data_IF_478390892092
#
_entry.id   IF_478390892092
#
_cell.length_a   1.000
_cell.length_b   1.000
_cell.length_c   1.000
_cell.angle_alpha   90.00
_cell.angle_beta   90.00
_cell.angle_gamma   90.00
#
_symmetry.space_group_name_H-M   'P 1'
#
loop_
_entity.id
_entity.type
_entity.pdbx_description
1 polymer ?
#
# COMPACT_ATOMS: atom_id res chain seq x y z
N UNK A 1 -11.31 10.52 -28.92
CA UNK A 1 -10.00 10.92 -28.61
C UNK A 1 -9.03 9.29 -28.83
N UNK A 2 -8.76 8.99 -29.74
CA UNK A 2 -8.49 7.59 -30.04
C UNK A 2 -7.53 6.97 -30.18
N UNK A 3 -6.22 8.14 -29.43
CA UNK A 3 -4.82 8.02 -29.28
C UNK A 3 -4.16 7.90 -27.88
N UNK A 4 -4.51 7.17 -26.48
CA UNK A 4 -4.30 7.58 -25.70
C UNK A 4 -4.38 6.40 -24.73
N UNK A 5 -3.03 5.62 -24.23
CA UNK A 5 -3.24 4.65 -23.33
C UNK A 5 -3.70 4.68 -22.32
N UNK A 6 -5.26 3.88 -22.18
CA UNK A 6 -5.86 4.06 -21.08
C UNK A 6 -7.23 3.11 -21.26
N UNK A 7 -8.31 3.17 -20.51
CA UNK A 7 -9.69 2.82 -20.36
C UNK A 7 -10.27 3.87 -21.36
N UNK A 8 -11.61 2.64 -21.90
CA UNK A 8 -12.27 3.46 -22.40
C UNK A 8 -13.49 4.50 -22.03
N UNK A 9 -13.60 4.73 -20.62
CA UNK A 9 -14.27 5.06 -19.73
C UNK A 9 -15.87 4.37 -19.42
N UNK A 10 -15.28 3.85 -18.24
CA UNK A 10 -16.56 3.06 -17.78
C UNK A 10 -17.35 4.13 -16.40
N UNK A 11 -19.28 4.07 -16.50
CA UNK A 11 -19.58 4.66 -15.90
C UNK A 11 -20.97 3.67 -15.08
N UNK A 12 -20.99 4.86 -14.23
CA UNK A 12 -21.89 3.91 -12.76
C UNK A 12 -23.50 4.08 -13.46
N UNK A 13 -23.86 3.07 -13.44
CA UNK A 13 -25.33 2.82 -13.93
C UNK A 13 -26.44 3.31 -12.97
N UNK A 14 -25.88 3.11 -11.76
CA UNK A 14 -26.55 3.32 -10.53
C UNK A 14 -25.77 4.28 -9.60
N UNK A 15 -26.38 5.19 -8.33
CA UNK A 15 -25.75 5.43 -7.30
C UNK A 15 -24.53 4.52 -6.38
N UNK A 16 -23.90 4.51 -6.28
CA UNK A 16 -23.15 3.18 -5.50
C UNK A 16 -22.40 3.67 -4.01
N UNK A 17 -22.47 3.36 -2.96
CA UNK A 17 -21.79 3.26 -2.12
C UNK A 17 -20.67 3.12 -1.29
N UNK A 18 -19.65 3.23 -0.73
CA UNK A 18 -18.64 2.81 -0.41
C UNK A 18 -18.65 0.98 0.00
N UNK A 19 -17.85 -0.02 -0.89
CA UNK A 19 -18.05 -1.35 -0.93
C UNK A 19 -18.86 -1.99 -1.54
N UNK A 20 -19.64 -1.32 -2.34
CA UNK A 20 -20.21 -2.01 -3.06
C UNK A 20 -19.31 -2.74 -4.62
N UNK A 21 -19.79 -3.89 -4.70
CA UNK A 21 -19.08 -4.30 -5.62
C UNK A 21 -20.05 -4.11 -7.21
N UNK A 22 -18.89 -3.75 -7.83
CA UNK A 22 -19.22 -2.90 -9.12
C UNK A 22 -19.19 -3.69 -10.64
N UNK A 23 -17.77 -4.48 -10.35
CA UNK A 23 -17.50 -5.43 -11.32
C UNK A 23 -16.42 -6.64 -11.03
N UNK A 24 -16.88 -7.97 -11.85
CA UNK A 24 -16.21 -8.75 -11.91
C UNK A 24 -16.15 -9.17 -13.03
N UNK A 25 -14.30 -9.21 -13.12
CA UNK A 25 -14.00 -9.86 -14.39
C UNK A 25 -13.04 -10.83 -14.60
N UNK A 26 -13.07 -11.78 -15.19
CA UNK A 26 -12.23 -13.20 -15.58
C UNK A 26 -11.36 -12.81 -16.74
N UNK A 27 -9.98 -13.40 -15.94
CA UNK A 27 -9.33 -13.30 -16.93
C UNK A 27 -9.29 -14.15 -18.19
N UNK A 28 -8.71 -13.21 -19.38
CA UNK A 28 -8.68 -13.98 -20.79
C UNK A 28 -6.94 -14.64 -20.48
N UNK A 29 -6.28 -14.31 -19.86
CA UNK A 29 -5.11 -15.19 -19.48
C UNK A 29 -4.24 -14.67 -18.19
N UNK A 30 -3.66 -15.61 -17.17
CA UNK A 30 -3.59 -15.45 -16.12
C UNK A 30 -2.38 -16.33 -16.02
N UNK A 31 -1.14 -15.83 -15.42
CA UNK A 31 0.18 -16.45 -14.93
C UNK A 31 0.15 -15.90 -13.76
N UNK A 32 1.01 -16.96 -13.00
CA UNK A 32 1.28 -16.63 -11.36
C UNK A 32 3.12 -16.94 -11.18
N UNK A 33 3.36 -16.33 -10.02
CA UNK A 33 5.03 -16.86 -9.87
C UNK A 33 5.17 -16.75 -8.38
N UNK A 34 6.66 -17.26 -7.55
CA UNK A 34 6.68 -16.75 -6.59
C UNK A 34 6.81 -15.11 -5.65
N UNK A 35 6.64 -15.97 -4.53
CA UNK A 35 6.61 -14.73 -3.59
C UNK A 35 7.68 -13.70 -4.16
N UNK A 36 7.03 -12.27 -3.90
CA UNK A 36 8.46 -11.18 -4.21
C UNK A 36 8.85 -10.95 -5.90
N UNK A 37 8.43 -11.85 -7.03
CA UNK A 37 8.35 -12.10 -7.67
C UNK A 37 7.24 -11.55 -8.93
N UNK A 38 7.30 -10.76 -9.95
CA UNK A 38 6.07 -10.45 -10.85
C UNK A 38 6.24 -11.42 -12.22
N UNK A 39 5.20 -12.02 -12.62
CA UNK A 39 5.57 -12.64 -13.89
C UNK A 39 5.75 -11.44 -14.92
N UNK A 40 6.64 -11.52 -16.66
CA UNK A 40 6.92 -10.84 -17.28
C UNK A 40 5.62 -11.02 -18.25
N UNK A 41 5.94 -9.99 -19.30
CA UNK A 41 4.84 -9.69 -20.05
C UNK A 41 4.45 -11.01 -21.32
N UNK A 42 6.57 -11.63 -21.87
CA UNK A 42 6.60 -12.36 -22.06
C UNK A 42 5.87 -13.91 -21.77
N UNK A 43 5.74 -14.23 -20.61
CA UNK A 43 5.14 -15.21 -20.22
C UNK A 43 3.66 -15.06 -20.39
N UNK A 44 2.83 -14.00 -19.87
CA UNK A 44 1.40 -13.98 -20.33
C UNK A 44 1.37 -13.79 -21.29
N UNK A 45 1.81 -13.33 -22.59
CA UNK A 45 1.53 -13.54 -24.42
C UNK A 45 1.94 -15.03 -24.35
N UNK A 46 2.85 -15.56 -23.92
CA UNK A 46 2.91 -16.78 -24.14
C UNK A 46 1.70 -17.81 -23.91
N UNK A 47 1.21 -17.67 -22.38
CA UNK A 47 -0.23 -17.94 -22.28
C UNK A 47 -1.16 -17.71 -22.69
N UNK A 48 -1.47 -16.64 -23.49
CA UNK A 48 -2.61 -16.41 -24.09
C UNK A 48 -2.30 -16.84 -25.43
N UNK A 49 -1.06 -16.79 -25.96
CA UNK A 49 -1.21 -18.26 -27.40
C UNK A 49 -1.59 -19.21 -27.55
N UNK A 50 -1.19 -19.70 -26.11
CA UNK A 50 -1.44 -21.45 -25.75
C UNK A 50 -2.91 -21.85 -25.43
N UNK A 51 -3.89 -20.16 -25.00
CA UNK A 51 -5.35 -20.25 -24.36
C UNK A 51 -6.13 -20.41 -25.83
N UNK A 52 -7.58 -21.69 -25.68
CA UNK A 52 -8.25 -21.56 -26.27
C UNK A 52 -9.70 -20.76 -26.42
N UNK A 53 -9.06 -19.28 -26.65
CA UNK A 53 -10.05 -18.23 -26.69
C UNK A 53 -11.29 -18.11 -27.58
N UNK A 54 -12.55 -18.10 -27.57
CA UNK A 54 -13.64 -18.29 -28.31
C UNK A 54 -13.61 -16.80 -29.31
N UNK A 55 -14.35 -17.04 -30.23
CA UNK A 55 -14.62 -15.77 -31.25
C UNK A 55 -14.98 -14.64 -30.62
N UNK A 56 -16.11 -14.52 -29.39
CA UNK A 56 -15.86 -13.15 -28.65
C UNK A 56 -14.93 -13.01 -27.53
N UNK A 57 -13.91 -13.92 -27.02
CA UNK A 57 -13.11 -13.32 -26.49
C UNK A 57 -11.78 -13.28 -27.24
N UNK A 58 -11.75 -13.52 -28.25
CA UNK A 58 -10.85 -12.83 -29.76
C UNK A 58 -11.27 -11.31 -30.05
N UNK A 59 -12.84 -11.14 -29.80
CA UNK A 59 -12.72 -10.10 -30.44
C UNK A 59 -12.66 -8.84 -29.29
N UNK A 60 -13.16 -9.21 -27.85
CA UNK A 60 -13.00 -8.07 -26.92
C UNK A 60 -11.34 -8.24 -26.52
N UNK A 61 -10.68 -9.17 -27.28
CA UNK A 61 -8.69 -8.62 -27.17
C UNK A 61 -8.18 -8.02 -27.98
N UNK A 62 -8.72 -8.06 -29.22
CA UNK A 62 -8.58 -6.77 -30.46
C UNK A 62 -9.72 -5.84 -30.17
N UNK A 63 -10.33 -5.40 -29.52
CA UNK A 63 -11.17 -4.38 -28.86
C UNK A 63 -10.36 -3.47 -27.50
N UNK A 64 -9.21 -4.17 -27.20
CA UNK A 64 -7.73 -3.62 -26.56
C UNK A 64 -7.05 -2.66 -27.32
N UNK A 65 -6.60 -1.31 -26.45
CA UNK A 65 -5.17 -0.34 -27.04
C UNK A 65 -3.97 -1.21 -26.72
N UNK A 66 -3.52 -1.27 -28.44
CA UNK A 66 -1.93 -2.11 -28.72
C UNK A 66 -0.50 -0.91 -28.53
N UNK A 67 -1.54 0.08 -28.03
CA UNK A 67 0.21 1.42 -28.62
C UNK A 67 -0.29 2.08 -29.76
N UNK A 68 0.15 3.36 -29.67
CA UNK A 68 -0.08 4.73 -30.83
C UNK A 68 0.84 4.45 -32.18
N UNK A 69 2.00 3.24 -31.54
CA UNK A 69 2.77 3.19 -32.96
C UNK A 69 2.52 1.60 -33.63
N UNK A 70 1.70 1.23 -33.01
CA UNK A 70 1.55 -0.41 -33.54
C UNK A 70 0.13 -0.63 -34.84
N UNK A 71 0.43 -0.55 -35.72
CA UNK A 71 -0.74 0.12 -36.85
C UNK A 71 -1.97 -1.13 -36.19
N UNK A 72 -2.88 -1.09 -36.59
CA UNK A 72 -4.20 -1.53 -36.54
C UNK A 72 -4.15 -2.37 -37.63
N UNK A 73 -3.73 -2.77 -38.37
CA UNK A 73 -3.24 -4.16 -39.62
C UNK A 73 -3.56 -5.27 -38.79
N UNK A 74 -5.35 -5.88 -38.89
CA UNK A 74 -5.21 -6.73 -38.72
C UNK A 74 -5.46 -7.53 -40.12
N UNK A 75 -4.44 -8.34 -40.05
CA UNK A 75 -3.89 -8.91 -42.01
C UNK A 75 -5.06 -9.52 -42.94
N UNK A 76 -5.66 -9.21 -43.72
CA UNK A 76 -6.48 -9.36 -44.81
C UNK A 76 -5.91 -10.32 -45.30
N UNK A 77 -6.75 -11.82 -45.69
CA UNK A 77 -6.32 -12.79 -46.18
C UNK A 77 -7.56 -12.76 -47.21
N UNK A 78 -7.01 -12.84 -48.65
CA UNK A 78 -8.23 -13.00 -49.57
C UNK A 78 -8.64 -14.32 -49.89
N UNK A 79 -9.95 -14.99 -49.27
CA UNK A 79 -10.21 -16.26 -49.72
C UNK A 79 -10.50 -17.19 -49.13
N UNK A 80 -10.69 -17.04 -47.50
CA UNK A 80 -10.79 -18.02 -46.84
C UNK A 80 -12.21 -17.07 -45.48
N UNK A 81 -13.01 -17.90 -45.10
CA UNK A 81 -14.30 -17.40 -43.86
C UNK A 81 -13.26 -16.52 -42.83
N UNK A 82 -13.35 -14.89 -42.58
CA UNK A 82 -12.41 -14.28 -41.82
C UNK A 82 -12.26 -15.30 -40.70
N UNK A 83 -10.98 -15.33 -40.21
CA UNK A 83 -10.66 -15.25 -38.88
C UNK A 83 -9.57 -14.28 -39.01
N UNK A 84 -9.85 -13.25 -38.46
CA UNK A 84 -8.61 -11.67 -38.22
C UNK A 84 -7.34 -12.46 -36.87
N UNK A 85 -6.59 -12.85 -37.85
CA UNK A 85 -5.12 -13.23 -37.24
C UNK A 85 -4.16 -11.99 -36.23
N UNK A 86 -3.94 -12.23 -35.31
CA UNK A 86 -3.49 -11.07 -34.49
C UNK A 86 -2.19 -10.88 -34.68
N UNK A 87 -1.60 -10.24 -35.09
CA UNK A 87 0.43 -9.86 -35.21
C UNK A 87 0.92 -10.61 -33.99
N UNK A 88 2.14 -10.84 -33.74
CA UNK A 88 2.90 -10.91 -32.38
C UNK A 88 3.16 -9.94 -31.74
N UNK A 89 3.27 -9.00 -32.87
CA UNK A 89 3.30 -7.30 -32.06
C UNK A 89 2.57 -6.79 -31.63
N UNK A 90 1.16 -6.91 -31.97
CA UNK A 90 0.02 -6.46 -31.65
C UNK A 90 -0.34 -7.24 -30.59
N UNK A 91 0.04 -8.06 -30.28
CA UNK A 91 -0.19 -8.89 -29.13
C UNK A 91 0.63 -8.31 -27.94
N UNK A 92 2.12 -8.04 -28.42
CA UNK A 92 2.57 -7.60 -27.47
C UNK A 92 2.15 -5.88 -26.52
N UNK A 93 2.16 -5.77 -27.96
CA UNK A 93 1.13 -4.38 -27.48
C UNK A 93 -0.12 -4.26 -26.72
N UNK A 94 -0.90 -4.94 -26.94
CA UNK A 94 -2.42 -4.87 -26.22
C UNK A 94 -1.73 -5.91 -24.53
N UNK A 95 -1.19 -6.60 -24.21
CA UNK A 95 -0.52 -7.11 -23.25
C UNK A 95 0.06 -6.33 -22.47
N UNK A 96 0.74 -5.91 -23.36
CA UNK A 96 1.80 -4.71 -22.07
C UNK A 96 1.13 -3.15 -22.05
N UNK A 97 0.08 -2.83 -22.60
CA UNK A 97 -0.69 -2.10 -22.29
C UNK A 97 -1.77 -2.17 -21.02
N UNK A 98 -1.98 -3.37 -21.05
CA UNK A 98 -3.45 -3.69 -20.55
C UNK A 98 -3.49 -4.96 -19.23
N UNK A 99 -2.32 -5.59 -19.26
CA UNK A 99 -1.84 -6.45 -18.23
C UNK A 99 -1.89 -5.35 -16.86
N UNK A 100 -2.46 -6.55 -16.24
CA UNK A 100 -2.09 -5.81 -14.46
C UNK A 100 -1.44 -7.34 -13.42
N UNK A 101 -0.95 -7.18 -12.25
CA UNK A 101 -0.45 -7.32 -11.68
C UNK A 101 -0.06 -7.15 -10.61
N UNK A 102 0.17 -7.61 -9.58
CA UNK A 102 0.78 -7.46 -8.00
C UNK A 102 1.55 -8.80 -7.59
N UNK A 103 3.08 -8.39 -7.04
CA UNK A 103 3.54 -8.74 -6.45
C UNK A 103 3.61 -9.89 -5.23
N UNK A 104 2.85 -9.69 -4.92
CA UNK A 104 1.67 -10.58 -3.96
C UNK A 104 -0.18 -10.38 -4.13
N UNK A 105 -0.28 -11.96 -3.91
CA UNK A 105 -1.75 -11.73 -4.19
C UNK A 105 -2.45 -11.33 -2.73
N UNK A 106 -3.43 -10.90 -2.62
CA UNK A 106 -4.16 -10.69 -1.39
C UNK A 106 -4.18 -11.70 0.18
N UNK A 107 -3.10 -11.55 0.75
CA UNK A 107 -2.56 -12.75 1.70
C UNK A 107 -3.57 -12.83 2.61
N UNK A 108 -4.82 -11.97 3.17
CA UNK A 108 -5.05 -12.46 3.88
C UNK A 108 -6.23 -13.68 3.17
N UNK A 109 -6.80 -13.30 1.48
CA UNK A 109 -7.40 -14.25 0.96
C UNK A 109 -6.61 -15.10 1.22
N UNK A 110 -5.30 -15.59 0.39
CA UNK A 110 -5.09 -16.44 0.01
C UNK A 110 -4.43 -17.25 1.31
N UNK A 111 -3.85 -16.87 2.34
CA UNK A 111 -3.82 -17.86 3.50
C UNK A 111 -5.07 -18.35 3.65
N UNK A 112 -6.07 -18.11 4.36
CA UNK A 112 -7.30 -18.16 4.99
C UNK A 112 -8.08 -19.22 4.38
N UNK A 113 -7.44 -19.49 2.23
CA UNK A 113 -8.31 -20.26 1.44
C UNK A 113 -7.24 -20.95 1.82
N UNK A 114 -6.29 -21.38 1.74
CA UNK A 114 -5.15 -22.28 2.10
C UNK A 114 -5.36 -23.47 2.84
N UNK A 115 -5.85 -24.86 2.16
CA UNK A 115 -6.15 -25.89 3.41
C UNK A 115 -4.81 -25.76 4.58
N UNK A 116 -5.58 -26.28 5.80
CA UNK A 116 -4.86 -26.13 6.91
C UNK A 116 -3.92 -27.20 7.01
N UNK A 117 -2.22 -26.73 7.31
CA UNK A 117 -1.42 -27.92 7.14
C UNK A 117 -1.40 -29.52 7.09
N UNK A 118 -1.63 -30.13 6.23
CA UNK A 118 -2.38 -31.90 6.57
C UNK A 118 -1.39 -31.98 7.75
N UNK A 119 -2.17 -32.48 8.53
CA UNK A 119 -1.11 -33.51 9.18
C UNK A 119 -0.86 -34.80 8.65
N UNK A 120 0.36 -34.46 7.89
CA UNK A 120 0.32 -35.81 7.09
C UNK A 120 1.27 -36.29 7.79
N UNK A 121 0.43 -37.98 7.66
CA UNK A 121 1.38 -38.67 9.07
C UNK A 121 3.00 -39.70 8.86
N UNK A 122 3.22 -39.13 6.91
CA UNK A 122 4.44 -39.56 7.24
C UNK A 122 5.39 -38.58 6.61
N UNK A 123 6.08 -37.68 6.94
CA UNK A 123 7.45 -37.12 6.99
C UNK A 123 8.23 -37.62 7.16
N UNK A 124 8.68 -38.04 6.07
CA UNK A 124 10.44 -38.68 6.77
C UNK A 124 11.03 -37.43 6.72
N UNK A 125 12.22 -37.56 7.97
CA UNK A 125 12.83 -36.81 8.42
C UNK A 125 14.11 -36.56 7.77
N UNK A 126 14.06 -35.40 6.80
CA UNK A 126 14.88 -34.88 5.61
C UNK A 126 14.40 -34.06 4.79
N UNK A 127 13.15 -33.41 4.70
CA UNK A 127 12.95 -32.60 3.52
C UNK A 127 11.46 -31.91 3.93
N UNK A 128 11.44 -31.06 5.20
CA UNK A 128 10.86 -29.61 5.36
C UNK A 128 11.13 -28.56 4.37
N UNK A 129 10.87 -28.68 3.12
CA UNK A 129 10.71 -26.99 2.66
C UNK A 129 9.26 -26.36 2.94
N UNK A 130 9.66 -24.84 3.52
CA UNK A 130 8.15 -24.41 3.80
C UNK A 130 7.42 -24.34 2.31
N UNK A 131 5.90 -24.32 2.88
CA UNK A 131 4.71 -24.56 1.44
C UNK A 131 5.16 -23.20 0.80
N UNK A 132 6.21 -23.40 -0.37
CA UNK A 132 6.00 -22.10 -1.34
C UNK A 132 4.53 -21.40 -1.74
N UNK A 133 4.29 -20.67 -1.07
CA UNK A 133 3.22 -19.91 -2.11
C UNK A 133 3.03 -18.89 -2.64
N UNK A 134 2.93 -19.36 -3.98
CA UNK A 134 2.63 -18.84 -5.07
C UNK A 134 2.17 -17.54 -5.21
N UNK A 135 2.24 -16.16 -4.88
CA UNK A 135 1.62 -15.08 -4.53
C UNK A 135 2.04 -13.97 -5.86
N UNK A 136 3.13 -13.86 -6.22
CA UNK A 136 2.84 -13.46 -7.42
C UNK A 136 1.92 -13.34 -8.88
N UNK A 137 1.50 -12.36 -9.39
CA UNK A 137 0.53 -12.64 -10.78
C UNK A 137 0.50 -12.00 -11.40
N UNK A 138 0.27 -11.81 -12.91
CA UNK A 138 -0.02 -11.06 -13.64
C UNK A 138 -1.36 -12.04 -15.05
N UNK A 139 -2.21 -10.87 -15.21
CA UNK A 139 -3.29 -11.54 -15.43
C UNK A 139 -3.99 -9.69 -16.74
N UNK A 140 -4.49 -10.57 -17.57
CA UNK A 140 -5.77 -9.64 -18.56
C UNK A 140 -6.82 -9.93 -18.74
N UNK A 141 -8.11 -9.09 -18.06
CA UNK A 141 -8.94 -8.51 -18.22
C UNK A 141 -9.65 -7.63 -18.45
N UNK A 142 -10.42 -8.25 -19.82
CA UNK A 142 -10.58 -6.78 -20.72
C UNK A 142 -11.60 -5.67 -20.18
N UNK A 143 -12.96 -6.44 -19.36
CA UNK A 143 -13.65 -5.37 -18.77
C UNK A 143 -12.94 -4.38 -17.61
N UNK A 144 -12.17 -4.85 -17.15
CA UNK A 144 -11.18 -3.91 -16.13
C UNK A 144 -10.26 -3.15 -17.17
N UNK A 145 -9.45 -3.33 -18.12
CA UNK A 145 -8.77 -2.62 -18.69
C UNK A 145 -9.80 -1.00 -19.83
N UNK A 146 -11.14 -1.53 -19.09
CA UNK A 146 -11.72 0.15 -19.63
C UNK A 146 -11.89 1.13 -18.70
N UNK A 147 -11.60 0.73 -17.68
CA UNK A 147 -11.36 1.66 -16.56
C UNK A 147 -10.63 3.06 -17.14
N UNK A 148 -10.92 4.10 -16.87
CA UNK A 148 -9.57 4.86 -16.79
C UNK A 148 -9.12 5.43 -15.35
N UNK A 149 -7.50 5.81 -15.22
CA UNK A 149 -7.40 6.36 -14.45
C UNK A 149 -7.73 7.56 -13.46
N UNK A 150 -7.24 7.63 -12.54
CA UNK A 150 -7.19 8.29 -11.11
C UNK A 150 -6.17 8.64 -10.41
N UNK A 151 -5.60 9.66 -9.95
CA UNK A 151 -4.28 9.41 -8.85
C UNK A 151 -5.33 10.02 -7.60
N UNK A 152 -6.72 10.13 -7.90
CA UNK A 152 -7.77 10.22 -6.61
C UNK A 152 -8.70 9.58 -7.36
N UNK A 153 -9.03 8.29 -7.24
CA UNK A 153 -9.96 6.78 -7.47
C UNK A 153 -10.98 7.11 -6.49
N UNK A 154 -11.82 6.83 -7.33
CA UNK A 154 -13.73 6.58 -6.88
C UNK A 154 -13.87 5.14 -6.55
N UNK A 155 -12.94 4.04 -7.37
CA UNK A 155 -13.05 2.54 -7.38
C UNK A 155 -11.30 2.42 -6.71
N UNK A 156 -12.04 0.93 -6.30
CA UNK A 156 -10.45 0.24 -6.00
C UNK A 156 -10.71 -1.68 -6.56
N UNK A 157 -9.48 -2.29 -6.64
CA UNK A 157 -9.71 -3.29 -7.40
C UNK A 157 -8.94 -4.45 -6.57
N UNK A 158 -8.87 -5.79 -6.69
CA UNK A 158 -8.49 -7.08 -6.20
C UNK A 158 -8.33 -8.14 -6.58
N UNK A 159 -7.48 -8.81 -6.93
CA UNK A 159 -7.64 -10.55 -7.47
C UNK A 159 -8.16 -11.02 -6.38
N UNK A 160 -9.01 -11.45 -6.67
CA UNK A 160 -9.88 -12.89 -5.60
C UNK A 160 -9.65 -14.42 -6.22
N UNK A 161 -8.52 -14.94 -6.16
CA UNK A 161 -8.64 -16.37 -6.99
C UNK A 161 -7.55 -16.21 -8.29
N UNK A 162 -8.71 -15.83 -9.45
CA UNK A 162 -8.39 -15.12 -11.02
C UNK A 162 -9.11 -13.97 -11.13
N UNK A 163 -9.58 -13.85 -10.76
CA UNK A 163 -10.98 -12.86 -10.59
C UNK A 163 -11.01 -11.60 -10.31
N UNK A 164 -10.67 -10.44 -11.77
CA UNK A 164 -10.69 -8.97 -11.12
C UNK A 164 -11.91 -8.32 -10.53
N UNK A 165 -11.99 -8.46 -9.47
CA UNK A 165 -12.91 -7.30 -8.13
C UNK A 165 -12.53 -5.85 -8.38
N UNK A 166 -14.08 -5.29 -8.79
CA UNK A 166 -13.58 -4.18 -8.70
C UNK A 166 -14.57 -3.66 -7.48
N UNK A 167 -14.40 -2.61 -6.55
CA UNK A 167 -15.04 -1.99 -5.14
C UNK A 167 -15.68 -0.41 -5.35
N UNK A 168 -16.43 -0.26 -5.25
CA UNK A 168 -16.99 1.44 -4.80
C UNK A 168 -16.00 2.03 -3.85
N UNK A 169 -14.82 2.98 -3.74
CA UNK A 169 -13.98 3.32 -2.72
C UNK A 169 -15.04 4.28 -1.86
N UNK A 170 -16.15 4.81 -2.70
CA UNK A 170 -16.65 6.09 -1.67
C UNK A 170 -17.78 5.83 -2.06
N UNK A 171 -18.92 7.33 -2.34
CA UNK A 171 -20.13 7.74 -3.11
C UNK A 171 -19.70 7.59 -4.26
N UNK A 172 -20.44 6.90 -5.18
CA UNK A 172 -20.46 7.31 -7.13
C UNK A 172 -21.80 7.69 -7.42
N UNK A 173 -22.02 8.99 -7.91
CA UNK A 173 -23.38 9.42 -8.45
C UNK A 173 -23.87 8.42 -9.71
N UNK A 174 -24.78 8.11 -10.03
CA UNK A 174 -24.81 7.81 -11.30
C UNK A 174 -24.75 8.54 -12.02
N UNK A 175 -24.10 8.22 -13.30
CA UNK A 175 -23.40 8.41 -14.57
C UNK A 175 -21.93 9.21 -14.52
N UNK A 176 -21.33 8.91 -13.31
CA UNK A 176 -20.34 9.39 -13.12
C UNK A 176 -19.07 7.92 -13.11
N UNK A 177 -17.97 8.87 -13.93
CA UNK A 177 -17.13 7.51 -14.62
C UNK A 177 -16.28 7.21 -13.56
N UNK A 178 -16.18 6.07 -13.43
CA UNK A 178 -15.46 4.73 -12.70
C UNK A 178 -14.06 4.84 -12.39
N UNK A 179 -12.90 5.18 -11.65
CA UNK A 179 -11.82 5.44 -11.77
C UNK A 179 -11.07 4.74 -10.55
N UNK A 180 -9.64 3.84 -11.58
CA UNK A 180 -8.72 3.23 -10.52
C UNK A 180 -7.77 4.38 -11.11
N UNK A 181 -6.55 3.59 -9.56
CA UNK A 181 -5.38 3.70 -9.61
C UNK A 181 -4.33 3.00 -10.88
N UNK A 182 -3.42 3.44 -11.55
CA UNK A 182 -2.87 2.18 -12.42
C UNK A 182 -1.52 2.35 -11.88
N UNK A 183 -0.83 3.08 -10.51
CA UNK A 183 0.59 3.35 -10.46
C UNK A 183 0.18 2.29 -9.05
N UNK A 184 -0.23 1.88 -8.63
CA UNK A 184 -0.62 0.68 -7.52
C UNK A 184 0.45 1.74 -6.19
N UNK A 185 1.84 1.27 -5.23
CA UNK A 185 2.93 2.09 -4.29
C UNK A 185 2.80 3.62 -4.81
N UNK A 186 3.48 3.41 -6.43
CA UNK A 186 3.82 4.53 -6.76
C UNK A 186 2.57 5.95 -6.85
N UNK A 187 1.26 5.55 -6.74
CA UNK A 187 0.20 6.68 -6.77
C UNK A 187 0.74 7.27 -5.27
N UNK A 188 1.28 7.25 -4.62
CA UNK A 188 2.25 8.08 -3.18
C UNK A 188 3.01 8.97 -3.56
N UNK A 189 3.79 8.41 -4.67
CA UNK A 189 5.05 9.70 -5.20
C UNK A 189 4.31 11.13 -5.72
N UNK A 190 5.18 12.02 -6.01
CA UNK A 190 4.96 13.25 -6.31
C UNK A 190 4.30 13.27 -7.77
N UNK A 191 4.17 14.46 -8.09
CA UNK A 191 2.55 14.41 -8.97
C UNK A 191 3.94 14.31 -10.36
N UNK A 192 5.27 14.64 -10.80
CA UNK A 192 6.34 14.68 -11.43
C UNK A 192 6.57 13.08 -11.97
N UNK A 193 6.87 12.26 -10.88
CA UNK A 193 7.10 11.15 -10.49
C UNK A 193 6.26 10.24 -11.23
N UNK A 194 4.52 10.59 -10.38
CA UNK A 194 3.53 9.86 -11.20
C UNK A 194 3.31 10.05 -12.71
N UNK A 195 3.32 11.67 -13.21
CA UNK A 195 2.87 12.05 -14.40
C UNK A 195 4.43 11.23 -15.25
N UNK A 196 5.35 11.22 -14.99
CA UNK A 196 6.44 10.04 -15.57
C UNK A 196 6.02 8.93 -15.92
N UNK A 197 5.45 8.25 -15.26
CA UNK A 197 5.22 6.81 -15.09
C UNK A 197 3.67 6.80 -15.92
N UNK A 198 3.21 7.57 -15.88
CA UNK A 198 2.04 7.39 -16.66
C UNK A 198 2.42 7.67 -18.24
N UNK A 199 2.84 8.75 -18.29
CA UNK A 199 3.49 9.01 -19.87
C UNK A 199 4.04 8.10 -20.26
N UNK A 200 5.17 7.05 -19.86
CA UNK A 200 5.56 6.18 -20.26
C UNK A 200 5.21 4.92 -20.55
N UNK A 201 4.28 4.83 -19.31
CA UNK A 201 3.99 3.46 -19.77
C UNK A 201 2.59 3.04 -20.25
N UNK A 202 1.90 4.62 -20.64
CA UNK A 202 -0.02 4.65 -21.10
C UNK A 202 0.10 5.99 -21.94
N UNK A 203 1.29 6.45 -22.34
CA UNK A 203 1.41 7.42 -23.14
C UNK A 203 0.28 8.63 -23.27
N UNK A 204 0.12 9.29 -21.43
CA UNK A 204 -0.94 10.03 -21.55
C UNK A 204 -0.48 10.77 -20.10
N UNK A 205 -1.23 12.36 -19.87
CA UNK A 205 -1.07 12.92 -18.70
C UNK A 205 -1.79 13.09 -18.11
N UNK A 206 -1.81 12.85 -16.94
CA UNK A 206 -3.46 12.84 -15.93
C UNK A 206 -3.47 14.09 -15.32
N UNK A 207 -5.15 14.28 -16.33
CA UNK A 207 -5.47 15.98 -15.40
C UNK A 207 -6.72 15.59 -14.14
N UNK A 208 -6.14 14.60 -13.23
CA UNK A 208 -7.47 14.72 -12.00
C UNK A 208 -6.91 15.25 -10.88
N UNK A 209 -8.23 16.25 -10.32
CA UNK A 209 -8.36 17.16 -8.87
C UNK A 209 -6.55 17.22 -8.11
N UNK A 210 -6.29 15.77 -7.94
CA UNK A 210 -4.88 15.58 -6.98
C UNK A 210 -3.90 16.14 -7.75
N UNK A 211 -3.76 16.04 -9.35
CA UNK A 211 -2.51 16.51 -10.08
C UNK A 211 -2.94 17.60 -10.19
N UNK A 212 -3.68 18.05 -10.61
CA UNK A 212 -4.08 19.75 -10.51
C UNK A 212 -3.64 20.43 -8.98
N UNK A 213 -4.23 20.15 -8.44
CA UNK A 213 -3.93 20.68 -6.83
C UNK A 213 -2.00 20.58 -6.51
N UNK A 214 -1.83 19.87 -7.04
CA UNK A 214 -0.37 19.63 -6.99
C UNK A 214 0.62 20.95 -7.57
N UNK A 215 0.14 20.40 -8.93
CA UNK A 215 0.86 21.21 -10.01
C UNK A 215 0.60 23.06 -9.32
N UNK A 216 -0.51 23.41 -9.12
CA UNK A 216 -1.22 24.31 -8.65
C UNK A 216 -0.07 25.45 -7.12
N UNK A 217 0.18 24.22 -6.58
CA UNK A 217 0.86 24.24 -5.14
C UNK A 217 1.95 24.37 -5.54
N UNK A 218 2.55 24.02 -6.50
CA UNK A 218 4.06 23.98 -6.80
C UNK A 218 4.41 25.52 -7.53
N UNK A 219 3.33 26.34 -8.34
CA UNK A 219 3.60 27.58 -9.23
C UNK A 219 3.18 28.92 -7.89
N UNK A 220 3.08 28.68 -7.01
CA UNK A 220 2.77 29.96 -5.97
C UNK A 220 3.38 30.61 -5.43
N UNK A 221 4.62 30.69 -5.99
CA UNK A 221 5.70 31.62 -5.38
C UNK A 221 6.76 31.91 -6.85
N UNK A 222 5.98 33.14 -7.35
CA UNK A 222 5.93 33.97 -8.60
C UNK A 222 5.22 35.23 -8.61
N UNK A 223 5.56 35.77 -7.67
CA UNK A 223 5.44 37.36 -7.95
C UNK A 223 7.11 38.28 -6.86
N UNK A 224 8.06 37.69 -7.19
CA UNK A 224 8.95 38.64 -7.34
C UNK A 224 10.60 37.20 -6.82
N UNK A 225 11.75 37.82 -7.74
CA UNK A 225 12.65 37.46 -8.42
C UNK A 225 13.51 37.36 -6.79
N UNK A 226 13.63 36.22 -6.05
CA UNK A 226 15.04 35.71 -5.49
C UNK A 226 15.42 34.17 -6.01
N UNK A 227 16.69 34.11 -6.67
CA UNK A 227 17.60 32.41 -6.59
C UNK A 227 17.18 32.18 -5.70
N UNK A 228 16.47 30.33 -5.69
CA UNK A 228 16.23 29.56 -4.55
C UNK A 228 15.25 28.77 -4.15
N UNK A 229 14.15 29.32 -4.36
CA UNK A 229 12.70 28.82 -4.09
C UNK A 229 12.41 27.80 -4.55
N UNK A 230 12.82 26.19 -3.73
CA UNK A 230 12.14 25.52 -4.22
C UNK A 230 10.60 24.78 -4.36
N UNK A 231 10.08 24.71 -5.07
CA UNK A 231 8.30 23.89 -5.07
C UNK A 231 8.08 22.79 -3.78
N UNK A 232 7.09 22.82 -4.08
CA UNK A 232 6.51 22.05 -3.05
C UNK A 232 7.08 20.28 -3.31
N UNK A 233 6.91 20.00 -4.71
CA UNK A 233 7.24 18.82 -5.16
C UNK A 233 8.93 18.40 -4.81
N UNK A 234 9.65 19.64 -5.43
CA UNK A 234 10.82 19.46 -5.21
C UNK A 234 11.41 19.31 -3.22
N UNK A 235 10.90 19.90 -2.65
CA UNK A 235 10.88 20.01 -1.32
C UNK A 235 10.29 18.33 -0.84
N UNK A 236 9.28 17.87 -1.29
CA UNK A 236 8.86 16.72 -1.07
C UNK A 236 10.20 15.84 -1.43
N UNK A 237 10.73 15.88 -2.64
CA UNK A 237 11.63 15.00 -3.22
C UNK A 237 13.06 15.35 -2.19
N UNK A 238 13.31 15.98 -2.04
CA UNK A 238 14.54 16.02 -0.72
C UNK A 238 13.76 15.63 0.95
N UNK A 239 13.18 15.67 1.01
CA UNK A 239 12.45 14.74 2.10
C UNK A 239 12.50 13.42 1.95
N UNK A 240 11.56 12.83 0.60
CA UNK A 240 11.36 11.40 0.25
C UNK A 240 13.43 11.20 0.40
N UNK A 241 13.94 11.08 -0.22
CA UNK A 241 15.45 11.23 -0.17
C UNK A 241 16.18 10.57 0.86
N UNK A 242 15.78 11.76 1.76
CA UNK A 242 16.41 11.66 3.54
C UNK A 242 15.39 10.44 4.20
N UNK A 243 14.28 9.82 4.09
CA UNK A 243 13.61 9.07 4.09
C UNK A 243 13.94 7.70 4.12
N UNK A 244 14.97 7.87 2.39
CA UNK A 244 15.38 6.43 2.02
C UNK A 244 16.75 6.23 2.90
N UNK A 245 17.76 6.99 2.61
CA UNK A 245 18.88 7.33 3.47
C UNK A 245 18.90 6.83 4.90
N UNK A 246 18.03 7.44 5.42
CA UNK A 246 17.78 6.93 6.55
C UNK A 246 17.10 5.48 6.76
N UNK A 247 16.03 5.07 5.59
CA UNK A 247 15.99 3.57 6.16
C UNK A 247 17.08 2.49 5.80
N UNK A 248 17.71 3.00 5.19
CA UNK A 248 19.28 1.98 4.84
C UNK A 248 20.05 2.05 6.00
N UNK A 249 20.15 3.10 6.54
CA UNK A 249 20.69 3.23 7.92
C UNK A 249 20.47 2.50 9.50
N UNK A 250 18.91 2.51 9.18
CA UNK A 250 18.11 1.77 10.26
C UNK A 250 18.60 0.32 9.56
N UNK A 251 18.96 -0.18 8.73
CA UNK A 251 18.63 -1.58 8.32
C UNK A 251 20.34 -1.82 9.03
N UNK A 252 21.31 -0.69 8.41
CA UNK A 252 22.52 -1.34 8.94
C UNK A 252 22.63 -1.75 10.53
N UNK A 253 21.86 -0.65 11.35
CA UNK A 253 21.76 -0.80 12.47
C UNK A 253 20.92 -2.11 13.42
N UNK A 254 19.77 -2.39 12.61
CA UNK A 254 19.36 -3.71 13.14
C UNK A 254 20.09 -4.96 12.82
N UNK A 255 21.04 -4.60 11.67
CA UNK A 255 21.72 -5.65 10.96
C UNK A 255 22.84 -5.91 12.07
N UNK A 256 23.52 -5.13 12.33
CA UNK A 256 24.70 -4.91 13.44
C UNK A 256 26.05 -5.09 12.63
N UNK A 257 27.03 -4.75 13.15
CA UNK A 257 28.45 -4.78 12.70
C UNK A 257 28.85 -5.96 13.20
N UNK A 258 29.99 -6.42 12.48
CA UNK A 258 30.67 -7.65 12.02
C UNK A 258 31.41 -7.83 13.99
N UNK A 259 31.07 -6.77 14.56
CA UNK A 259 31.44 -6.76 15.99
C UNK A 259 30.45 -6.15 16.88
N UNK A 260 29.54 -6.59 18.17
CA UNK A 260 28.79 -5.96 18.38
C UNK A 260 28.81 -4.72 19.19
N UNK A 261 28.15 -3.57 18.63
CA UNK A 261 28.26 -2.50 19.33
C UNK A 261 27.57 -2.31 20.73
N UNK A 262 27.79 -1.53 21.69
CA UNK A 262 27.37 -1.48 22.99
C UNK A 262 25.69 -0.81 22.93
N UNK A 263 24.41 -1.79 23.65
CA UNK A 263 23.21 -1.09 23.29
C UNK A 263 23.16 0.60 23.59
N UNK A 264 23.96 0.81 24.46
CA UNK A 264 23.93 2.54 24.63
C UNK A 264 24.51 3.15 23.31
N UNK A 265 25.30 3.02 22.56
CA UNK A 265 25.41 3.29 21.21
C UNK A 265 24.48 2.61 20.34
N UNK A 266 23.90 1.84 19.99
CA UNK A 266 22.48 1.58 19.37
C UNK A 266 21.50 2.63 19.77
N UNK A 267 21.21 2.47 21.24
CA UNK A 267 20.01 3.44 21.13
C UNK A 267 19.91 5.05 21.28
N UNK A 268 21.54 5.55 21.40
CA UNK A 268 21.75 6.73 20.88
C UNK A 268 21.12 7.09 19.27
N UNK A 269 22.00 6.30 18.47
CA UNK A 269 21.39 6.56 17.15
C UNK A 269 20.12 6.42 16.59
N UNK A 270 19.46 5.31 17.33
CA UNK A 270 17.91 5.30 17.05
C UNK A 270 16.85 6.01 17.32
N UNK A 271 17.68 6.69 18.72
CA UNK A 271 16.92 8.02 18.98
C UNK A 271 16.91 9.23 18.42
N UNK A 272 18.45 9.37 17.67
CA UNK A 272 18.65 10.17 17.14
C UNK A 272 17.65 10.35 15.57
N UNK A 273 17.94 9.83 14.40
CA UNK A 273 17.24 9.05 13.89
C UNK A 273 15.74 9.13 13.78
N UNK A 274 15.00 8.91 15.22
CA UNK A 274 13.74 9.07 15.93
C UNK A 274 13.50 10.60 15.49
N UNK A 275 14.54 11.73 16.12
CA UNK A 275 14.22 12.93 16.28
C UNK A 275 14.06 13.42 14.26
N UNK A 276 14.93 12.64 14.02
CA UNK A 276 15.26 13.46 12.73
C UNK A 276 14.22 13.10 11.83
N UNK A 277 13.21 11.61 11.62
CA UNK A 277 12.32 11.43 11.06
C UNK A 277 11.17 12.16 11.73
N UNK A 278 10.61 12.57 12.75
CA UNK A 278 9.83 13.26 13.33
C UNK A 278 9.82 14.47 12.96
N UNK A 279 11.16 15.76 12.45
CA UNK A 279 11.20 16.32 12.09
C UNK A 279 11.02 16.72 10.61
N UNK A 280 11.44 15.48 10.04
CA UNK A 280 10.97 15.71 8.54
C UNK A 280 9.80 15.33 8.30
N UNK A 281 8.99 14.67 9.12
CA UNK A 281 7.29 14.34 9.00
C UNK A 281 6.61 15.56 9.21
N UNK A 282 7.05 16.45 10.08
CA UNK A 282 6.54 17.93 10.46
C UNK A 282 6.74 18.79 8.91
N UNK A 283 7.65 18.76 8.51
CA UNK A 283 8.09 19.97 7.49
C UNK A 283 7.25 19.08 6.63
N UNK A 284 6.83 17.96 6.03
CA UNK A 284 6.21 16.94 4.68
C UNK A 284 4.73 17.78 5.40
N UNK A 285 4.34 17.24 6.34
CA UNK A 285 3.18 17.98 7.01
C UNK A 285 2.51 19.23 6.64
N UNK A 286 3.66 20.14 7.23
CA UNK A 286 3.55 21.81 6.96
C UNK A 286 3.42 22.14 5.58
N UNK A 287 3.96 21.13 4.32
CA UNK A 287 3.90 21.32 3.17
C UNK A 287 3.17 21.32 2.24
N UNK A 288 2.34 19.87 3.01
CA UNK A 288 0.97 19.04 2.33
C UNK A 288 -0.41 20.00 2.43
N UNK A 289 -0.16 21.40 3.73
CA UNK A 289 -0.91 22.33 4.16
C UNK A 289 -1.23 23.20 3.26
N UNK A 290 -2.18 22.96 2.54
CA UNK A 290 -2.52 23.93 1.37
C UNK A 290 -2.80 26.30 2.47
N UNK A 291 -2.89 26.89 1.11
CA UNK A 291 -2.98 28.48 1.80
C UNK A 291 -4.85 28.39 1.20
N UNK A 292 -5.61 28.75 2.22
CA UNK A 292 -7.06 28.98 2.15
C UNK A 292 -7.57 29.33 0.79
N UNK A 293 -6.33 30.54 0.35
CA UNK A 293 -6.92 31.01 -1.03
C UNK A 293 -7.03 29.78 -2.11
N UNK A 294 -5.82 28.89 -1.98
CA UNK A 294 -5.71 27.61 -3.38
C UNK A 294 -6.80 26.95 -3.23
N UNK A 295 -6.93 26.56 -2.02
CA UNK A 295 -8.34 25.31 -1.67
C UNK A 295 -9.79 26.50 -2.42
N UNK A 296 -9.78 27.76 -1.93
CA UNK A 296 -11.23 28.36 -2.80
C UNK A 296 -10.83 28.03 -4.49
N UNK A 297 -9.80 28.39 -4.69
CA UNK A 297 -9.83 28.25 -6.50
C UNK A 297 -10.37 26.94 -7.06
N UNK A 298 -9.38 25.85 -5.97
CA UNK A 298 -10.45 24.30 -6.96
C UNK A 298 -11.48 24.23 -6.34
N UNK A 299 -12.23 24.92 -5.31
CA UNK A 299 -13.76 24.69 -5.41
C UNK A 299 -14.72 25.36 -6.52
N UNK A 300 -13.42 26.48 -7.03
CA UNK A 300 -14.38 27.22 -8.19
C UNK A 300 -14.15 26.45 -9.83
N UNK A 301 -13.34 25.53 -9.72
CA UNK A 301 -13.38 24.48 -10.80
C UNK A 301 -14.17 23.81 -11.16
N UNK A 302 -15.05 23.42 -10.21
CA UNK A 302 -16.53 22.91 -10.25
C UNK A 302 -15.80 21.04 -10.61
N UNK A 303 -14.36 20.65 -10.28
CA UNK A 303 -14.22 19.62 -10.01
C UNK A 303 -14.76 18.62 -9.00
N UNK A 304 -15.38 17.67 -8.91
CA UNK A 304 -15.59 16.84 -7.39
C UNK A 304 -14.85 16.60 -6.60
N UNK A 305 -14.38 16.57 -5.71
CA UNK A 305 -13.94 15.93 -4.63
C UNK A 305 -12.53 17.14 -4.31
N UNK A 306 -12.39 18.28 -4.14
CA UNK A 306 -11.02 18.97 -3.43
C UNK A 306 -11.18 18.57 -2.14
N UNK A 307 -11.86 18.00 -1.12
CA UNK A 307 -11.18 17.56 -0.22
C UNK A 307 -10.55 15.62 -0.48
N UNK A 308 -10.91 15.55 -1.23
CA UNK A 308 -10.59 14.05 -1.00
C UNK A 308 -9.24 14.20 -1.89
N UNK A 309 -8.56 15.40 -3.32
CA UNK A 309 -7.39 15.80 -3.56
C UNK A 309 -6.58 15.84 -2.43
N UNK A 310 -7.43 16.51 -1.39
CA UNK A 310 -6.21 17.04 -0.13
C UNK A 310 -5.79 15.65 0.40
N UNK A 311 -6.51 15.02 0.57
CA UNK A 311 -6.16 13.46 1.76
C UNK A 311 -5.24 12.69 0.82
N UNK A 312 -5.60 12.52 -0.62
CA UNK A 312 -4.32 12.02 -1.62
C UNK A 312 -3.08 13.24 -1.23
N UNK A 313 -3.08 14.13 -1.42
CA UNK A 313 -1.64 14.79 -1.13
C UNK A 313 -1.52 14.29 0.06
N UNK A 314 -1.67 14.61 1.53
CA UNK A 314 -1.49 14.28 2.66
C UNK A 314 -0.75 12.63 2.57
N UNK A 315 -1.28 12.22 1.80
CA UNK A 315 -0.78 10.31 1.93
C UNK A 315 -0.03 10.48 1.24
N UNK A 316 0.79 11.63 0.60
CA UNK A 316 2.29 11.56 -0.50
C UNK A 316 3.58 11.27 0.61
N UNK A 317 2.73 11.54 1.97
CA UNK A 317 3.92 11.59 3.10
C UNK A 317 3.81 10.40 3.80
N UNK A 318 3.28 9.28 3.01
CA UNK A 318 3.09 7.65 3.85
C UNK A 318 4.70 7.33 4.26
N UNK A 319 5.69 7.29 3.24
CA UNK A 319 7.10 6.82 3.60
C UNK A 319 7.46 7.02 5.40
N UNK A 320 7.25 8.53 5.24
CA UNK A 320 7.45 9.16 6.33
C UNK A 320 6.68 8.85 7.33
N UNK A 321 5.50 8.58 7.64
CA UNK A 321 5.08 7.84 8.61
C UNK A 321 5.18 6.76 9.16
N UNK A 322 5.89 5.94 8.07
CA UNK A 322 5.98 4.03 8.00
C UNK A 322 7.22 4.15 8.23
N UNK A 323 8.30 5.31 8.13
CA UNK A 323 9.98 5.24 8.77
C UNK A 323 9.47 5.42 9.95
N UNK A 324 8.97 7.10 10.34
CA UNK A 324 8.46 7.01 11.76
C UNK A 324 8.16 5.92 12.86
N UNK A 325 7.35 5.55 12.12
CA UNK A 325 6.99 4.05 13.12
C UNK A 325 7.51 3.04 13.29
N UNK A 326 8.62 2.89 12.38
CA UNK A 326 9.89 2.18 12.41
C UNK A 326 11.02 1.94 13.44
N UNK A 327 11.61 3.19 13.32
CA UNK A 327 12.77 3.92 13.88
C UNK A 327 12.02 3.50 15.15
N UNK A 328 10.98 4.13 15.58
CA UNK A 328 10.32 4.32 16.89
C UNK A 328 10.28 3.25 17.64
N UNK A 329 9.91 2.26 17.15
CA UNK A 329 9.26 0.86 17.04
C UNK A 329 10.54 0.34 17.96
N UNK A 330 11.71 -0.02 16.79
CA UNK A 330 13.29 -0.37 16.77
C UNK A 330 13.84 0.69 17.83
N UNK A 331 13.76 1.87 18.46
CA UNK A 331 14.04 2.15 19.27
C UNK A 331 13.68 2.18 21.01
N UNK A 332 12.37 1.66 20.56
CA UNK A 332 11.82 1.71 22.15
C UNK A 332 11.66 -0.30 22.63
N UNK A 333 12.43 -1.39 21.27
CA UNK A 333 12.56 -2.44 22.02
C UNK A 333 14.39 -2.72 22.13
N UNK A 334 15.10 -1.86 21.70
CA UNK A 334 15.95 -1.39 22.14
C UNK A 334 16.60 -1.27 23.30
N UNK A 335 16.08 -0.24 23.94
CA UNK A 335 15.88 0.04 24.93
C UNK A 335 14.92 -0.80 26.21
N UNK A 336 13.93 -1.71 25.84
CA UNK A 336 13.44 -2.91 26.83
C UNK A 336 14.41 -3.88 26.89
N UNK A 337 15.20 -4.16 25.71
CA UNK A 337 16.52 -4.75 25.94
C UNK A 337 17.84 -4.49 26.68
N UNK A 338 18.04 -3.06 26.75
CA UNK A 338 18.97 -2.53 27.66
C UNK A 338 18.49 -2.67 29.03
N UNK A 339 17.96 -2.44 29.30
CA UNK A 339 16.71 -2.42 30.66
C UNK A 339 16.69 -4.07 31.43
N UNK A 340 16.34 -5.19 30.01
CA UNK A 340 16.73 -6.40 30.77
C UNK A 340 17.87 -7.11 30.91
N UNK A 341 18.81 -6.50 29.61
CA UNK A 341 20.45 -6.72 30.40
C UNK A 341 20.80 -6.01 31.90
N UNK A 342 20.94 -4.81 31.98
CA UNK A 342 20.62 -4.21 33.38
C UNK A 342 20.01 -4.85 34.94
N UNK A 343 18.91 -5.21 34.54
CA UNK A 343 18.36 -6.51 35.37
C UNK A 343 19.03 -7.35 36.01
N UNK A 344 19.02 -7.89 34.67
CA UNK A 344 20.05 -9.50 35.18
C UNK A 344 21.32 -9.17 35.12
N UNK A 345 22.26 -8.28 34.84
CA UNK A 345 23.29 -7.88 35.72
C UNK A 345 23.51 -7.49 37.28
N UNK A 346 21.73 -6.70 37.42
CA UNK A 346 22.00 -6.37 39.02
C UNK A 346 21.78 -7.43 39.77
N UNK A 347 20.85 -8.36 39.32
CA UNK A 347 20.67 -9.76 39.70
C UNK A 347 21.87 -10.93 40.00
N UNK A 348 22.77 -10.66 38.93
CA UNK A 348 23.99 -11.66 39.14
C UNK A 348 24.86 -10.79 40.29
N UNK A 349 24.63 -9.31 40.54
CA UNK A 349 25.69 -8.79 41.62
C UNK A 349 25.44 -8.47 42.49
N UNK A 350 24.16 -8.97 43.21
CA UNK A 350 23.22 -8.29 44.35
C UNK A 350 23.27 -7.23 44.91
N UNK A 351 23.66 -6.26 43.85
CA UNK A 351 23.13 -4.75 43.69
C UNK A 351 22.02 -4.82 43.45
N UNK A 352 21.66 -3.93 44.49
CA UNK A 352 19.89 -2.69 43.95
C UNK A 352 19.73 -2.09 42.60
N UNK A 353 19.48 -3.17 42.39
CA UNK A 353 18.83 -2.42 40.34
C UNK A 353 17.73 -1.39 41.02
N UNK A 354 18.36 -0.11 40.79
CA UNK A 354 17.93 1.15 40.54
C UNK A 354 17.15 1.41 39.61
N UNK A 355 16.00 1.50 39.63
CA UNK A 355 15.40 1.80 38.05
C UNK A 355 15.48 3.75 37.87
N UNK A 356 16.09 3.58 36.83
CA UNK A 356 16.41 5.24 36.45
C UNK A 356 14.96 5.42 35.84
N UNK A 357 14.07 6.35 36.52
CA UNK A 357 13.06 6.35 36.52
C UNK A 357 12.60 7.20 35.06
N UNK A 358 13.72 7.91 34.50
CA UNK A 358 14.13 8.53 33.29
C UNK A 358 14.12 7.12 32.04
N UNK A 359 14.62 6.35 32.04
CA UNK A 359 14.54 4.94 31.63
C UNK A 359 13.13 4.65 31.05
N UNK A 360 12.25 3.78 32.18
CA UNK A 360 10.73 3.64 31.58
C UNK A 360 10.24 4.66 30.95
N UNK A 361 10.52 6.14 31.20
CA UNK A 361 9.75 7.06 30.69
C UNK A 361 9.62 6.91 29.34
N UNK A 362 11.02 7.23 28.64
CA UNK A 362 11.75 7.49 27.29
C UNK A 362 11.23 5.88 26.22
N UNK A 363 11.13 4.91 27.25
CA UNK A 363 10.69 3.39 26.69
C UNK A 363 9.16 3.89 26.12
N UNK A 364 8.47 4.70 27.30
CA UNK A 364 7.08 4.43 26.56
C UNK A 364 6.91 5.82 25.83
N UNK A 365 7.42 6.90 25.77
CA UNK A 365 7.52 7.83 25.03
C UNK A 365 8.12 7.36 22.70
N UNK A 366 8.86 6.32 23.59
CA UNK A 366 9.24 5.98 21.88
C UNK A 366 7.78 5.16 21.62
N UNK A 367 7.33 3.67 22.00
CA UNK A 367 5.78 3.33 21.94
C UNK A 367 4.87 4.30 21.46
N UNK A 368 4.64 4.69 22.16
CA UNK A 368 3.57 6.40 22.13
C UNK A 368 3.88 7.13 20.66
N UNK A 369 5.25 7.51 20.53
CA UNK A 369 5.48 8.13 19.11
C UNK A 369 5.35 6.90 17.95
N UNK A 370 5.89 5.50 18.06
CA UNK A 370 5.29 4.72 16.84
C UNK A 370 3.66 4.53 16.51
N UNK A 371 3.16 4.46 17.99
CA UNK A 371 1.37 4.24 18.10
C UNK A 371 1.22 5.51 17.22
N UNK A 372 1.50 6.45 17.67
CA UNK A 372 0.40 7.86 17.14
C UNK A 372 1.10 8.32 15.70
N UNK A 373 1.96 7.91 15.17
CA UNK A 373 2.20 7.91 14.14
C UNK A 373 1.55 6.74 12.94
N UNK A 374 1.33 5.74 13.20
CA UNK A 374 0.81 4.75 12.51
C UNK A 374 -0.70 5.04 13.19
N UNK A 375 -1.32 5.35 14.02
CA UNK A 375 -2.79 6.06 13.85
C UNK A 375 -2.85 6.73 13.24
N UNK A 376 -1.48 7.66 12.73
CA UNK A 376 -2.30 9.09 11.97
C UNK A 376 -2.10 8.67 10.31
N UNK A 377 -1.62 7.76 10.41
CA UNK A 377 -1.37 7.04 9.25
C UNK A 377 -2.34 6.10 8.52
N UNK A 378 -2.82 5.04 9.77
CA UNK A 378 -4.25 4.51 9.27
C UNK A 378 -5.52 5.45 9.10
N UNK A 379 -5.51 6.50 9.81
CA UNK A 379 -6.56 7.67 9.43
C UNK A 379 -6.64 8.26 8.23
N UNK A 380 -5.53 8.40 7.83
CA UNK A 380 -5.69 8.87 6.28
C UNK A 380 -5.53 8.02 5.28
N UNK A 381 -5.09 6.70 5.20
CA UNK A 381 -5.36 5.64 4.29
C UNK A 381 -6.78 5.17 4.53
N UNK A 382 -7.73 5.16 5.82
CA UNK A 382 -9.25 4.75 5.80
C UNK A 382 -9.80 5.41 5.02
N UNK A 383 -9.37 6.95 4.93
CA UNK A 383 -9.98 8.29 4.54
C UNK A 383 -9.90 8.17 2.50
N UNK A 384 -8.89 8.08 2.29
CA UNK A 384 -8.60 7.73 0.96
C UNK A 384 -8.17 6.45 0.22
N UNK A 385 -8.63 5.09 1.02
CA UNK A 385 -8.21 3.70 0.12
C UNK A 385 -9.02 3.08 1.22
N UNK A 386 -10.20 2.76 1.79
CA UNK A 386 -10.44 2.18 2.67
C UNK A 386 -10.98 1.13 2.09
N UNK A 387 -10.42 -0.21 3.08
CA UNK A 387 -10.70 -1.45 2.78
C UNK A 387 -9.60 -1.99 1.84
N UNK A 388 -8.41 -1.20 1.37
CA UNK A 388 -7.38 -1.29 0.53
C UNK A 388 -6.60 -2.50 1.15
N UNK A 389 -5.89 -3.20 0.62
CA UNK A 389 -4.69 -4.00 1.88
C UNK A 389 -3.79 -3.19 2.57
N UNK A 390 -3.41 -2.23 2.22
CA UNK A 390 -2.75 -1.38 3.14
C UNK A 390 -3.37 -1.09 4.14
N UNK A 391 -4.76 -0.63 4.42
CA UNK A 391 -5.69 -0.44 5.13
C UNK A 391 -5.60 -1.34 6.26
N UNK A 392 -5.94 -2.59 5.63
CA UNK A 392 -5.55 -4.28 6.27
C UNK A 392 -4.66 -3.84 6.63
N UNK A 393 -3.81 -4.10 6.69
CA UNK A 393 -2.00 -4.00 6.89
C UNK A 393 -2.20 -3.03 8.12
N UNK A 394 -2.05 -1.69 7.94
CA UNK A 394 -2.05 -0.57 9.17
C UNK A 394 -2.82 -1.18 10.20
N UNK A 395 -4.15 -1.44 9.83
CA UNK A 395 -5.00 -1.97 10.83
C UNK A 395 -4.71 -2.93 11.43
N UNK A 396 -4.19 -4.01 11.00
CA UNK A 396 -3.10 -5.39 11.77
C UNK A 396 -2.10 -4.90 12.45
N UNK A 397 -1.35 -4.38 11.76
CA UNK A 397 0.05 -3.43 12.83
C UNK A 397 -0.77 -2.40 13.91
N UNK A 398 -1.45 -1.92 13.79
CA UNK A 398 -2.36 -1.42 14.63
C UNK A 398 -2.20 -2.28 16.13
N UNK A 399 -3.35 -3.62 15.83
CA UNK A 399 -3.76 -4.45 16.81
C UNK A 399 -2.67 -5.07 17.36
N UNK A 400 -1.86 -5.32 16.26
CA UNK A 400 -0.64 -5.76 17.44
C UNK A 400 0.61 -5.28 18.34
N UNK A 401 0.48 -3.79 18.10
CA UNK A 401 0.93 -3.05 18.69
C UNK A 401 -0.01 -2.96 19.91
N UNK A 402 -1.52 -2.75 20.25
CA UNK A 402 -1.90 -2.63 20.92
C UNK A 402 -2.01 -3.59 21.76
N UNK A 403 -2.30 -4.95 21.17
CA UNK A 403 -1.87 -6.16 21.98
C UNK A 403 -0.67 -6.08 22.57
N UNK A 404 0.88 -5.56 22.23
CA UNK A 404 2.31 -5.31 22.91
C UNK A 404 1.51 -4.21 24.24
N UNK A 405 1.79 -3.10 24.11
CA UNK A 405 1.12 -2.42 25.20
C UNK A 405 0.54 -2.98 26.04
N UNK A 406 -1.18 -3.35 26.10
CA UNK A 406 -1.63 -4.01 26.81
C UNK A 406 -0.45 -5.62 28.04
N UNK A 407 0.24 -6.30 26.97
CA UNK A 407 0.86 -7.38 27.84
C UNK A 407 1.61 -6.24 28.33
N UNK A 408 2.63 -5.33 27.94
CA UNK A 408 3.57 -4.35 28.45
C UNK A 408 2.92 -4.16 30.22
N UNK A 409 1.70 -3.33 29.98
CA UNK A 409 0.82 -2.76 31.03
C UNK A 409 0.68 -4.00 32.37
N UNK A 410 -0.41 -5.41 31.45
CA UNK A 410 0.38 -6.45 32.96
C UNK A 410 1.40 -6.59 33.13
N UNK A 411 2.47 -7.07 32.71
CA UNK A 411 3.60 -7.04 33.38
C UNK A 411 4.44 -6.26 34.18
N UNK A 412 3.70 -4.93 34.44
CA UNK A 412 4.25 -3.93 34.97
C UNK A 412 3.31 -3.89 36.32
N UNK A 413 2.17 -3.98 36.38
CA UNK A 413 0.38 -4.32 36.92
C UNK A 413 1.69 -5.59 37.87
N UNK A 414 1.64 -6.66 37.67
CA UNK A 414 2.57 -7.80 38.34
C UNK A 414 3.82 -7.48 38.60
N UNK A 415 5.04 -6.40 38.79
CA UNK A 415 5.39 -5.97 39.13
C UNK A 415 5.36 -5.11 40.16
N UNK A 416 3.75 -4.87 40.12
CA UNK A 416 4.44 -3.36 41.66
C UNK A 416 4.29 -2.33 41.15
N UNK A 417 4.62 -2.06 39.80
CA UNK A 417 5.01 -0.47 39.68
C UNK A 417 3.85 0.38 38.97
N UNK A 418 3.40 1.50 39.59
CA UNK A 418 2.01 1.96 39.52
C UNK A 418 2.45 2.74 37.58
N UNK A 419 1.46 2.54 37.09
CA UNK A 419 1.56 3.21 35.54
C UNK A 419 0.81 4.87 35.48
N UNK A 420 1.86 5.45 35.31
CA UNK A 420 1.58 6.99 35.07
C UNK A 420 0.75 7.19 33.40
N UNK A 421 0.91 6.29 32.75
CA UNK A 421 0.24 6.86 31.28
C UNK A 421 -0.25 5.63 30.44
N UNK A 422 -1.88 6.00 30.07
CA UNK A 422 -2.06 4.86 29.56
C UNK A 422 -3.50 5.82 29.02
N UNK A 423 -3.40 6.94 28.96
CA UNK A 423 -5.02 7.50 28.30
C UNK A 423 -4.57 8.02 27.04
N UNK A 424 -3.91 7.22 26.00
CA UNK A 424 -3.45 7.74 24.92
C UNK A 424 -3.57 6.92 23.89
N UNK A 425 -3.67 5.60 24.37
CA UNK A 425 -3.23 4.53 23.07
C UNK A 425 -5.15 3.86 23.10
N UNK A 426 -5.13 3.72 21.55
CA UNK A 426 -6.43 2.52 21.13
C UNK A 426 -6.19 1.12 21.99
N UNK A 427 -7.12 0.84 22.54
CA UNK A 427 -6.96 -0.74 23.19
C UNK A 427 -7.34 -1.17 22.21
N UNK A 428 -6.68 -3.16 22.61
CA UNK A 428 -6.85 -3.88 21.57
C UNK A 428 -8.36 -4.46 21.13
N UNK A 429 -9.13 -4.40 21.56
CA UNK A 429 -10.57 -4.29 21.48
C UNK A 429 -11.22 -3.52 20.42
N UNK A 430 -10.86 -2.21 20.37
CA UNK A 430 -10.83 -1.03 19.60
C UNK A 430 -10.01 -1.56 18.05
N UNK A 431 -8.89 -1.97 18.98
CA UNK A 431 -8.26 -2.00 17.19
C UNK A 431 -8.78 -3.53 16.12
N UNK A 432 -9.14 -4.53 17.19
CA UNK A 432 -9.51 -6.02 16.89
C UNK A 432 -11.15 -5.55 16.08
N UNK A 433 -11.81 -4.64 17.03
CA UNK A 433 -13.46 -4.41 15.86
C UNK A 433 -12.74 -3.77 14.57
N UNK A 434 -11.69 -2.85 14.72
CA UNK A 434 -11.46 -1.83 13.44
C UNK A 434 -11.04 -3.03 12.43
N UNK A 435 -9.75 -3.56 12.59
CA UNK A 435 -9.92 -4.99 11.64
C UNK A 435 -11.16 -5.97 10.98
N UNK A 436 -12.03 -6.21 12.16
CA UNK A 436 -12.89 -7.10 11.60
C UNK A 436 -13.86 -5.85 10.54
N UNK A 437 -14.20 -4.98 11.06
CA UNK A 437 -14.82 -4.30 9.88
C UNK A 437 -13.50 -3.36 8.46
N UNK A 438 -12.80 -3.38 8.68
CA UNK A 438 -11.99 -3.47 7.06
C UNK A 438 -12.30 -4.75 6.84
N UNK A 439 -11.88 -6.11 6.98
CA UNK A 439 -12.23 -7.26 6.61
C UNK A 439 -13.88 -7.25 6.14
N UNK A 440 -15.10 -6.85 6.69
CA UNK A 440 -15.86 -7.16 6.41
C UNK A 440 -16.23 -5.84 5.39
N UNK A 441 -15.58 -5.02 5.22
CA UNK A 441 -16.19 -3.86 4.12
C UNK A 441 -14.99 -4.17 2.43
N UNK A 442 -13.76 -5.12 2.95
CA UNK A 442 -13.25 -5.77 1.53
C UNK A 442 -13.95 -6.94 1.28
N UNK A 443 -13.90 -8.03 1.93
CA UNK A 443 -14.80 -9.18 1.29
C UNK A 443 -16.27 -9.33 1.56
N UNK A 444 -16.62 -8.46 2.29
CA UNK A 444 -18.62 -8.20 2.39
C UNK A 444 -18.46 -8.22 3.59
N UNK A 445 -20.16 -7.71 4.12
CA UNK A 445 -20.70 -7.47 5.07
C UNK A 445 -21.16 -8.36 6.02
N UNK A 446 -21.87 -9.67 4.92
CA UNK A 446 -22.29 -11.22 5.42
C UNK A 446 -21.22 -11.80 5.64
N UNK A 447 -20.21 -11.79 5.72
CA UNK A 447 -19.10 -13.24 6.95
C UNK A 447 -19.38 -13.44 7.86
N UNK A 448 -19.48 -14.59 8.05
CA UNK A 448 -19.32 -15.01 9.41
C UNK A 448 -18.14 -15.09 10.15
N UNK A 449 -18.26 -14.38 11.55
CA UNK A 449 -17.41 -14.40 12.84
C UNK A 449 -15.90 -15.62 12.06
N UNK A 450 -16.25 -16.62 12.15
CA UNK A 450 -15.51 -17.91 11.51
C UNK A 450 -14.20 -17.39 10.48
N UNK A 451 -15.36 -16.71 9.40
CA UNK A 451 -14.64 -16.64 7.98
C UNK A 451 -13.59 -15.69 8.26
N UNK A 452 -13.92 -14.24 9.02
CA UNK A 452 -13.82 -13.06 9.71
C UNK A 452 -12.33 -13.51 10.02
N UNK A 453 -11.85 -14.06 11.19
CA UNK A 453 -11.21 -14.81 11.62
C UNK A 453 -9.85 -14.97 11.39
N UNK A 454 -10.52 -15.72 10.18
CA UNK A 454 -9.36 -16.70 9.45
C UNK A 454 -8.52 -15.35 8.64
N UNK A 455 -9.37 -14.63 7.72
CA UNK A 455 -8.60 -14.00 7.23
C UNK A 455 -8.19 -12.76 7.92
N UNK A 456 -8.31 -12.50 9.28
CA UNK A 456 -7.40 -11.72 9.87
C UNK A 456 -6.05 -12.80 10.24
N UNK A 457 -6.21 -13.81 10.51
CA UNK A 457 -5.19 -14.79 11.07
C UNK A 457 -3.87 -14.59 10.18
N UNK A 458 -5.01 -14.83 8.27
CA UNK A 458 -3.63 -15.29 7.17
C UNK A 458 -3.63 -13.21 6.99
N UNK A 459 -4.07 -12.13 7.25
CA UNK A 459 -3.57 -10.56 7.12
C UNK A 459 -2.31 -10.62 8.22
N UNK A 460 -2.39 -11.30 9.65
CA UNK A 460 -1.40 -11.34 10.02
C UNK A 460 0.16 -12.09 9.85
N UNK A 461 -0.24 -13.27 8.84
CA UNK A 461 0.67 -13.70 8.48
C UNK A 461 1.62 -13.01 7.86
N UNK A 462 0.61 -12.93 6.90
CA UNK A 462 1.33 -11.74 5.43
C UNK A 462 2.07 -10.64 6.26
N UNK A 463 1.48 -10.03 6.88
CA UNK A 463 2.21 -8.56 8.41
C UNK A 463 3.67 -9.14 8.81
N UNK A 464 4.02 -10.05 8.88
CA UNK A 464 4.81 -11.16 9.15
C UNK A 464 6.32 -11.18 8.32
N UNK A 465 5.44 -11.56 6.64
CA UNK A 465 5.90 -11.80 5.54
C UNK A 465 6.94 -10.76 5.32
N UNK A 466 6.16 -9.64 5.07
CA UNK A 466 6.85 -7.92 4.33
C UNK A 466 6.89 -7.25 5.54
N UNK A 467 8.51 -7.27 5.47
CA UNK A 467 9.45 -7.07 6.71
C UNK A 467 9.15 -5.46 6.61
N UNK A 468 8.77 -4.23 7.25
CA UNK A 468 8.64 -3.22 7.48
C UNK A 468 9.71 -2.35 7.80
#
# INVERSE_FOLDING_TARGET
MPARGGGRGVCATATLAAGDLVLVSRPMAYVTSEFGTLPDVEELVASTKCSDLCANQRALLLDLHAGDDIAQEDGDVPGSGATEVVTEERLYGIIGCNSFGEEFTDFASSLARAPPPERSPQQQPGGGGPVQVQVGHLGLWHSFSMLNHSCCPNAVNYVVGDSMCVFAAGHVEQGSELLINYLGAASLRPVEERQAGLAEAYAFSCGCPRCSLELLHGCSSSSNSSAGSMSVSEELQVLLGRCTDRAAELQDILAGPSAPPTPGDQLAALTELCEQAAADLAAAEALMTPAPQLMMQLMQTQQAGPGQAMLWLRAAAYEMYSQRTAIAEAAARCMEAAEAQGAAAAEATEAAAVPSSGAAELTERLWAAAAGALESQLGLVAAVAPHSDLHLFLATKALALAQAAEGRARAREGAGQQSAAAEQVVGSEAALARCCAVVRGRYGRQLSDGTVQRLLEGAAVGLSQVAV
#
